data_IF_904617069032
#
_entry.id   IF_904617069032
#
_cell.length_a   1.000
_cell.length_b   1.000
_cell.length_c   1.000
_cell.angle_alpha   90.00
_cell.angle_beta   90.00
_cell.angle_gamma   90.00
#
_symmetry.space_group_name_H-M   'P 1'
#
loop_
_entity.id
_entity.type
_entity.pdbx_description
1 polymer ?
#
# COMPACT_ATOMS: atom_id res chain seq x y z
N UNK A 1 -16.66 -9.98 -13.37
CA UNK A 1 -15.91 -10.72 -12.25
C UNK A 1 -15.46 -10.27 -10.98
N UNK A 2 -15.63 -9.95 -9.80
CA UNK A 2 -15.04 -8.91 -8.61
C UNK A 2 -13.66 -9.95 -7.91
N UNK A 3 -12.76 -9.54 -7.45
CA UNK A 3 -11.74 -10.34 -6.43
C UNK A 3 -12.38 -10.04 -5.02
N UNK A 4 -11.82 -10.38 -3.57
CA UNK A 4 -12.00 -10.11 -2.51
C UNK A 4 -10.59 -9.66 -2.22
N UNK A 5 -10.30 -9.45 -0.73
CA UNK A 5 -9.08 -9.12 -0.42
C UNK A 5 -8.19 -10.77 -0.36
N UNK A 6 -9.03 -11.26 0.06
CA UNK A 6 -8.48 -12.71 0.33
C UNK A 6 -7.39 -13.26 -0.83
N UNK A 7 -8.50 -12.98 -2.23
CA UNK A 7 -7.42 -13.09 -3.44
C UNK A 7 -6.46 -12.54 -3.71
N UNK A 8 -6.47 -11.05 -3.02
CA UNK A 8 -5.38 -10.84 -3.55
C UNK A 8 -4.21 -10.96 -2.36
N UNK A 9 -4.46 -11.61 -1.54
CA UNK A 9 -4.11 -11.77 -0.07
C UNK A 9 -2.97 -13.45 -0.35
N UNK A 10 -3.42 -13.36 -1.51
CA UNK A 10 -2.58 -15.27 -2.46
C UNK A 10 -1.26 -14.88 -3.19
N UNK A 11 -2.08 -13.51 -4.11
CA UNK A 11 -0.96 -12.95 -4.92
C UNK A 11 0.26 -12.04 -4.66
N UNK A 12 -0.26 -11.50 -3.21
CA UNK A 12 1.01 -10.50 -2.65
C UNK A 12 1.74 -10.74 -1.43
N UNK A 13 2.32 -10.29 -1.26
CA UNK A 13 3.68 -10.46 -0.14
C UNK A 13 2.97 -9.85 1.07
N UNK A 14 2.27 -8.40 0.99
CA UNK A 14 1.48 -8.38 2.32
C UNK A 14 0.73 -7.13 1.50
N UNK A 15 -0.66 -7.18 2.12
CA UNK A 15 -2.14 -6.84 2.01
C UNK A 15 -2.10 -5.42 3.27
N UNK A 16 -1.19 -4.96 3.55
CA UNK A 16 -1.62 -3.90 4.44
C UNK A 16 -0.50 -2.84 3.59
N UNK A 17 0.30 -3.29 2.88
CA UNK A 17 0.57 -2.40 1.71
C UNK A 17 0.02 -2.08 0.50
N UNK A 18 -0.82 -2.83 -0.02
CA UNK A 18 -1.44 -2.58 -1.06
C UNK A 18 -3.18 -2.38 -0.75
N UNK A 19 -3.70 -2.33 0.66
CA UNK A 19 -4.98 -1.68 0.72
C UNK A 19 -5.50 -0.09 0.35
N UNK A 20 -4.14 0.63 0.55
CA UNK A 20 -4.59 1.66 0.52
C UNK A 20 -4.67 2.12 -1.29
N UNK A 21 -4.44 1.20 -1.83
CA UNK A 21 -4.07 1.39 -3.40
C UNK A 21 -5.64 0.61 -4.24
N UNK A 22 -6.26 0.00 -3.49
CA UNK A 22 -7.12 -1.25 -4.09
C UNK A 22 -8.65 -1.00 -4.14
N UNK A 23 -9.50 -1.38 -4.62
CA UNK A 23 -10.41 -2.06 -4.09
C UNK A 23 -10.78 -3.22 -4.35
N UNK A 24 -11.21 -3.68 -3.31
CA UNK A 24 -12.31 -5.19 -3.71
C UNK A 24 -13.44 -4.98 -3.25
N UNK A 25 -14.20 -6.47 -3.68
CA UNK A 25 -15.73 -7.03 -3.63
C UNK A 25 -15.95 -6.76 -1.96
N UNK A 26 -15.15 -6.88 -0.85
CA UNK A 26 -15.26 -6.50 0.67
C UNK A 26 -14.26 -5.29 0.99
N UNK A 27 -13.79 -4.44 0.13
CA UNK A 27 -13.02 -3.27 0.58
C UNK A 27 -13.00 -2.23 -0.07
N UNK A 28 -12.98 -1.17 0.47
CA UNK A 28 -12.45 0.06 -0.04
C UNK A 28 -11.28 1.07 0.77
N UNK A 29 -10.34 1.84 -0.18
CA UNK A 29 -9.18 1.86 0.44
C UNK A 29 -10.07 3.34 1.87
N UNK A 30 -11.21 3.64 1.42
CA UNK A 30 -11.70 5.53 2.13
C UNK A 30 -10.86 6.56 1.74
N UNK A 31 -10.47 7.10 3.10
CA UNK A 31 -9.64 8.14 2.99
C UNK A 31 -8.26 8.00 3.44
N UNK A 32 -8.11 6.75 3.37
CA UNK A 32 -6.46 6.50 3.28
C UNK A 32 -5.13 7.14 2.13
N UNK A 33 -6.05 7.05 1.33
CA UNK A 33 -5.15 8.09 0.30
C UNK A 33 -5.05 9.50 0.25
N UNK A 34 -6.06 10.02 0.86
CA UNK A 34 -5.88 11.47 1.38
C UNK A 34 -5.44 11.66 2.70
N UNK A 35 -5.41 11.12 3.49
CA UNK A 35 -4.95 10.98 5.45
C UNK A 35 -4.14 12.22 4.78
N UNK A 36 -4.04 12.77 5.95
CA UNK A 36 -3.06 13.79 6.34
C UNK A 36 -1.74 13.42 6.68
N UNK A 37 -1.56 12.54 7.28
CA UNK A 37 -0.29 11.51 7.63
C UNK A 37 -0.23 10.56 6.73
N UNK A 38 -0.29 10.25 5.63
CA UNK A 38 -0.30 9.47 4.52
C UNK A 38 1.25 9.35 4.52
N UNK A 39 1.69 10.48 4.45
CA UNK A 39 3.80 10.64 3.89
C UNK A 39 4.27 9.48 5.19
N UNK A 40 3.91 10.01 6.48
CA UNK A 40 4.50 9.58 7.18
C UNK A 40 3.90 7.70 7.52
N UNK A 41 3.36 7.54 7.21
CA UNK A 41 3.04 6.24 7.32
C UNK A 41 3.61 5.31 6.23
N UNK A 42 3.58 5.79 5.15
CA UNK A 42 4.05 5.19 3.69
C UNK A 42 5.74 5.24 3.51
N UNK A 43 6.20 6.47 3.80
CA UNK A 43 7.44 6.88 3.73
C UNK A 43 8.39 5.80 4.47
N UNK A 44 9.38 5.19 3.48
CA UNK A 44 10.28 4.32 4.26
C UNK A 44 11.07 4.86 5.55
N UNK A 45 11.15 4.03 6.61
CA UNK A 45 11.63 4.80 7.81
C UNK A 45 13.11 5.33 8.04
N UNK A 46 13.73 5.31 6.62
CA UNK A 46 15.17 4.92 6.68
C UNK A 46 15.15 5.77 4.98
N UNK A 47 15.62 6.99 4.69
CA UNK A 47 15.66 7.59 3.15
C UNK A 47 16.80 6.75 2.62
N UNK A 48 15.74 6.11 1.69
CA UNK A 48 17.29 5.21 0.32
C UNK A 48 17.63 6.72 -0.05
N UNK A 49 19.36 6.42 0.61
CA UNK A 49 20.30 7.50 -0.21
C UNK A 49 21.05 6.85 -1.12
N UNK A 50 21.16 7.53 -2.37
CA UNK A 50 21.37 7.31 -3.40
C UNK A 50 22.80 7.41 -3.38
N UNK A 51 23.79 6.12 -3.17
CA UNK A 51 25.46 5.70 -3.15
C UNK A 51 25.66 6.46 -4.31
N UNK A 52 26.40 7.19 -4.07
CA UNK A 52 27.67 8.01 -5.19
C UNK A 52 28.50 6.83 -5.94
N UNK A 53 28.02 6.46 -7.00
CA UNK A 53 29.07 5.25 -7.23
C UNK A 53 30.31 5.55 -7.48
N UNK A 54 30.50 6.38 -8.07
CA UNK A 54 31.64 7.15 -8.82
C UNK A 54 31.50 8.88 -8.40
#
# INVERSE_FOLDING_TARGET
RTLRLEDIGRLTRSIEAVRPWITALDWTPGGLTDAADLRARLAPRRKAEQLSLF
#
